data_IF_185704445094
#
_entry.id   IF_185704445094
#
_cell.length_a   1.000
_cell.length_b   1.000
_cell.length_c   1.000
_cell.angle_alpha   90.00
_cell.angle_beta   90.00
_cell.angle_gamma   90.00
#
_symmetry.space_group_name_H-M   'P 1'
#
loop_
_entity.id
_entity.type
_entity.pdbx_description
1 polymer ?
#
# COMPACT_ATOMS: atom_id res chain seq x y z
N UNK A 1 3.81 -22.14 12.23
CA UNK A 1 3.86 -21.01 11.52
C UNK A 1 3.26 -21.30 10.24
N UNK A 2 2.35 -20.35 9.46
CA UNK A 2 2.17 -19.99 8.68
C UNK A 2 2.56 -19.25 7.58
N UNK A 3 2.65 -19.55 6.65
CA UNK A 3 3.60 -18.96 5.52
C UNK A 3 2.80 -17.28 5.25
N UNK A 4 1.67 -17.70 4.92
CA UNK A 4 0.83 -16.62 4.57
C UNK A 4 0.75 -15.33 5.70
N UNK A 5 1.12 -15.64 7.07
CA UNK A 5 1.42 -15.13 8.40
C UNK A 5 2.51 -13.40 7.94
N UNK A 6 3.59 -14.35 6.95
CA UNK A 6 5.23 -13.78 6.90
C UNK A 6 4.91 -12.64 5.57
N UNK A 7 4.13 -13.28 4.36
CA UNK A 7 3.63 -12.73 3.43
C UNK A 7 2.79 -11.79 3.98
N UNK A 8 1.57 -11.84 4.33
CA UNK A 8 0.56 -10.25 4.88
C UNK A 8 1.41 -9.30 5.44
N UNK A 9 2.04 -9.74 6.59
CA UNK A 9 3.37 -8.90 7.08
C UNK A 9 4.16 -8.43 6.40
N UNK A 10 4.60 -8.52 5.36
CA UNK A 10 5.29 -8.06 4.47
C UNK A 10 5.32 -7.46 3.30
N UNK A 11 4.52 -7.48 3.16
CA UNK A 11 3.36 -6.52 2.32
C UNK A 11 3.40 -5.07 2.36
N UNK A 12 2.93 -4.61 4.04
CA UNK A 12 3.00 -2.87 3.98
C UNK A 12 4.54 -2.63 3.84
N UNK A 13 5.56 -3.06 3.59
CA UNK A 13 6.81 -2.84 3.48
C UNK A 13 7.17 -2.41 2.55
N UNK A 14 6.90 -3.18 0.91
CA UNK A 14 6.82 -3.19 -0.33
C UNK A 14 5.89 -1.48 -0.24
N UNK A 15 4.79 -1.67 0.33
CA UNK A 15 4.11 -0.49 -0.12
C UNK A 15 4.49 0.76 0.95
N UNK A 16 4.93 0.75 1.66
CA UNK A 16 5.69 1.80 2.18
C UNK A 16 7.11 2.79 1.57
N UNK A 17 7.83 0.98 1.52
CA UNK A 17 8.96 2.13 0.29
C UNK A 17 8.36 3.18 -0.96
N UNK A 18 7.62 2.59 -1.80
CA UNK A 18 7.11 3.18 -2.81
C UNK A 18 6.70 4.51 -2.59
N UNK A 19 5.64 4.53 -1.47
CA UNK A 19 4.19 5.73 -1.14
C UNK A 19 5.88 6.59 -0.23
N UNK A 20 6.99 6.42 0.74
CA UNK A 20 7.80 7.21 1.71
C UNK A 20 8.43 8.07 -0.09
N UNK A 21 9.07 6.74 -0.81
CA UNK A 21 9.92 7.32 -2.02
C UNK A 21 9.20 8.49 -2.62
N UNK A 22 8.05 8.38 -3.18
CA UNK A 22 7.73 9.34 -3.89
C UNK A 22 7.08 10.92 -2.72
N UNK A 23 6.49 10.67 -1.53
CA UNK A 23 5.86 11.31 -0.81
C UNK A 23 7.07 12.35 -0.34
N UNK A 24 8.66 11.66 0.05
CA UNK A 24 9.60 12.46 0.69
C UNK A 24 10.23 12.88 -0.89
N UNK A 25 10.20 12.65 -2.20
CA UNK A 25 10.94 13.14 -3.09
C UNK A 25 9.71 13.77 -4.04
N UNK A 26 8.33 14.05 -3.66
CA UNK A 26 7.60 14.77 -4.55
C UNK A 26 8.10 16.19 -5.04
N UNK A 27 8.26 17.27 -4.24
CA UNK A 27 8.63 18.33 -5.22
C UNK A 27 9.72 18.00 -5.61
N UNK A 28 11.03 17.28 -5.56
CA UNK A 28 12.19 17.37 -6.85
C UNK A 28 11.32 16.49 -7.91
N UNK A 29 10.83 15.38 -7.91
CA UNK A 29 9.90 15.26 -9.34
C UNK A 29 9.17 15.96 -9.99
N UNK A 30 8.42 16.68 -9.11
CA UNK A 30 7.68 17.93 -10.00
C UNK A 30 8.74 19.18 -10.61
N UNK A 31 9.52 19.40 -9.87
CA UNK A 31 10.91 20.35 -10.15
C UNK A 31 11.79 19.72 -11.33
N UNK A 32 12.02 18.54 -11.77
CA UNK A 32 12.28 17.87 -12.52
C UNK A 32 11.49 17.94 -13.64
N UNK A 33 10.10 17.65 -13.78
CA UNK A 33 9.11 18.18 -14.48
C UNK A 33 8.87 19.41 -15.04
N UNK A 34 9.26 20.63 -14.68
CA UNK A 34 9.63 21.64 -15.07
C UNK A 34 8.54 22.87 -13.92
N UNK A 35 8.22 22.47 -13.33
CA UNK A 35 7.15 22.90 -12.42
C UNK A 35 7.55 24.01 -11.61
N UNK A 36 6.82 25.18 -11.48
CA UNK A 36 7.28 26.48 -10.79
C UNK A 36 6.50 25.66 -9.28
N UNK A 37 7.38 26.29 -8.30
CA UNK A 37 7.62 27.08 -7.02
C UNK A 37 5.71 26.56 -6.58
N UNK A 38 5.23 27.29 -6.85
CA UNK A 38 3.66 27.93 -7.07
C UNK A 38 2.88 26.63 -7.48
N UNK A 39 3.15 25.72 -8.28
CA UNK A 39 2.47 24.82 -8.62
C UNK A 39 2.49 23.63 -8.30
N UNK A 40 3.95 23.91 -7.37
CA UNK A 40 4.63 22.71 -6.58
C UNK A 40 3.74 22.54 -5.34
N UNK A 41 3.72 23.83 -4.79
CA UNK A 41 2.44 23.93 -3.44
C UNK A 41 0.97 23.88 -3.76
N UNK A 42 0.60 24.31 -5.02
CA UNK A 42 -0.95 23.93 -5.32
C UNK A 42 -1.30 22.32 -5.28
N UNK A 43 -0.21 21.68 -6.01
CA UNK A 43 -0.20 20.12 -6.53
C UNK A 43 0.33 19.42 -4.69
N UNK A 44 0.65 19.88 -4.09
CA UNK A 44 1.22 19.46 -2.12
C UNK A 44 -0.50 19.43 -1.49
N UNK A 45 -1.26 20.68 -1.59
CA UNK A 45 -2.17 20.87 -1.49
C UNK A 45 -3.82 19.64 -2.00
N UNK A 46 -3.47 19.47 -3.38
CA UNK A 46 -4.16 18.70 -3.90
C UNK A 46 -4.14 16.99 -3.51
N UNK A 47 -2.69 17.14 -3.43
CA UNK A 47 -1.95 15.70 -2.85
C UNK A 47 -2.57 14.98 -1.55
N UNK A 48 -2.37 15.94 -0.83
CA UNK A 48 -3.22 16.00 0.73
C UNK A 48 -4.62 15.80 0.68
N UNK A 49 -5.08 16.72 -0.05
CA UNK A 49 -7.10 16.58 -0.01
C UNK A 49 -7.28 14.93 -0.52
N UNK A 50 -6.66 14.71 -1.82
CA UNK A 50 -6.85 13.52 -2.14
C UNK A 50 -6.85 11.93 -1.82
N UNK A 51 -5.20 12.35 -0.82
CA UNK A 51 -4.79 11.57 0.23
C UNK A 51 -6.24 10.99 1.55
N UNK A 52 -6.56 12.42 1.80
CA UNK A 52 -8.21 11.74 2.73
C UNK A 52 -9.30 11.08 1.74
N UNK A 53 -9.50 11.61 0.54
CA UNK A 53 -10.60 10.81 0.26
C UNK A 53 -10.21 9.50 -0.53
N UNK A 54 -8.36 9.27 -1.05
CA UNK A 54 -8.53 7.77 -1.26
C UNK A 54 -8.47 6.83 0.00
N UNK A 55 -8.34 7.36 0.91
CA UNK A 55 -8.93 6.76 2.22
C UNK A 55 -10.30 6.23 2.30
N UNK A 56 -11.18 7.50 2.30
CA UNK A 56 -12.39 7.01 2.54
C UNK A 56 -13.12 5.85 1.62
N UNK A 57 -12.55 6.35 0.31
CA UNK A 57 -12.63 5.26 -0.74
C UNK A 57 -12.60 3.95 -0.92
N UNK A 58 -11.11 3.56 -0.29
CA UNK A 58 -10.67 2.34 0.03
C UNK A 58 -11.77 1.89 1.06
N UNK A 59 -11.58 2.31 1.97
CA UNK A 59 -12.83 1.91 3.22
C UNK A 59 -14.16 1.71 2.20
N UNK A 60 -14.99 2.60 1.86
CA UNK A 60 -16.25 2.18 1.01
C UNK A 60 -16.10 1.48 -0.24
N UNK A 61 -15.20 1.01 -0.82
CA UNK A 61 -15.07 -0.12 -1.60
C UNK A 61 -15.02 -1.96 -0.68
N UNK A 62 -14.39 -1.53 0.09
CA UNK A 62 -13.45 -2.72 0.81
C UNK A 62 -14.94 -3.41 1.73
N UNK A 63 -15.75 -2.32 1.92
CA UNK A 63 -17.27 -2.72 2.65
C UNK A 63 -18.02 -3.32 1.78
N UNK A 64 -17.98 -2.11 0.26
CA UNK A 64 -19.19 -2.65 -0.78
C UNK A 64 -18.98 -4.32 -1.79
N UNK A 65 -17.73 -4.15 -2.07
CA UNK A 65 -17.11 -5.39 -2.72
C UNK A 65 -16.43 -6.14 -2.19
N UNK A 66 -16.30 -6.25 -1.05
CA UNK A 66 -15.11 -6.81 -0.44
C UNK A 66 -13.50 -6.48 -0.52
N UNK A 67 -12.85 -6.65 1.35
CA UNK A 67 -11.08 -6.55 1.07
C UNK A 67 -10.45 -6.83 -0.27
N UNK A 68 -10.58 -8.09 -0.38
CA UNK A 68 -9.85 -8.89 -1.26
C UNK A 68 -9.56 -8.14 -2.70
N UNK A 69 -10.83 -7.97 -3.48
CA UNK A 69 -11.80 -6.96 -4.77
C UNK A 69 -10.82 -5.87 -4.88
N UNK A 70 -10.38 -5.08 -3.36
CA UNK A 70 -10.10 -3.54 -3.12
C UNK A 70 -8.71 -3.93 -3.28
N UNK A 71 -7.78 -4.68 -2.41
CA UNK A 71 -6.74 -4.58 -2.34
C UNK A 71 -5.74 -4.76 -3.54
N UNK A 72 -6.74 -5.62 -4.06
CA UNK A 72 -6.31 -6.48 -5.52
C UNK A 72 -6.22 -5.18 -6.83
N UNK A 73 -7.18 -4.39 -6.90
CA UNK A 73 -7.40 -3.70 -7.79
C UNK A 73 -6.92 -2.55 -7.30
N UNK A 74 -6.45 -2.18 -5.98
CA UNK A 74 -5.27 -0.55 -5.93
C UNK A 74 -4.35 -1.41 -5.75
N UNK A 75 -3.79 -2.43 -6.34
CA UNK A 75 -2.22 -3.36 -6.84
C UNK A 75 -2.43 -3.00 -8.04
N UNK A 76 -3.00 -3.16 -8.50
CA UNK A 76 -3.43 -2.99 -9.76
C UNK A 76 -3.20 -1.98 -10.82
N UNK A 77 -3.88 -0.96 -9.87
CA UNK A 77 -3.57 0.84 -10.07
C UNK A 77 -2.18 1.14 -9.67
N UNK A 78 -1.70 0.30 -8.76
CA UNK A 78 -0.29 1.04 -8.21
C UNK A 78 0.66 0.24 -9.35
N UNK A 79 0.95 -0.47 -10.06
CA UNK A 79 1.75 -1.26 -10.99
C UNK A 79 1.27 -0.03 -11.83
N UNK A 80 -0.12 0.07 -12.65
CA UNK A 80 -0.04 1.17 -14.07
C UNK A 80 0.07 2.20 -13.41
N UNK A 81 -0.09 2.65 -12.39
CA UNK A 81 0.24 4.30 -12.17
C UNK A 81 2.16 4.52 -11.79
N UNK A 82 2.89 3.70 -11.15
CA UNK A 82 4.26 3.48 -11.39
C UNK A 82 4.28 3.04 -12.72
N UNK A 83 4.27 2.43 -13.59
CA UNK A 83 5.11 2.06 -14.92
C UNK A 83 4.60 3.12 -16.17
N UNK A 84 3.70 3.36 -16.17
CA UNK A 84 3.42 4.66 -16.94
C UNK A 84 4.05 5.98 -16.98
N UNK A 85 4.60 6.01 -15.46
CA UNK A 85 5.74 7.28 -14.95
C UNK A 85 6.35 7.94 -16.48
N UNK A 86 7.30 6.82 -16.97
CA UNK A 86 8.10 7.58 -17.93
C UNK A 86 7.30 8.10 -19.05
N UNK A 87 5.84 7.89 -19.39
CA UNK A 87 5.31 8.20 -20.55
C UNK A 87 4.60 9.60 -20.27
N UNK A 88 4.13 9.39 -18.72
CA UNK A 88 3.80 11.21 -18.95
C UNK A 88 4.33 12.00 -18.51
N UNK A 89 5.61 11.77 -17.62
CA UNK A 89 6.41 12.64 -16.36
C UNK A 89 7.22 13.92 -17.79
N UNK A 90 6.99 13.81 -19.41
CA UNK A 90 7.16 14.76 -20.04
C UNK A 90 5.89 15.42 -20.51
N UNK A 91 4.80 15.17 -19.78
CA UNK A 91 3.40 16.01 -20.26
C UNK A 91 3.36 17.48 -19.09
N UNK A 92 4.37 17.23 -18.38
CA UNK A 92 4.86 18.64 -17.39
C UNK A 92 3.08 18.46 -16.47
N UNK A 93 2.51 20.12 -16.09
CA UNK A 93 1.38 20.34 -14.99
C UNK A 93 0.33 19.25 -15.11
N UNK A 94 -0.61 18.69 -16.12
CA UNK A 94 -0.90 18.22 -16.44
C UNK A 94 -1.19 16.47 -15.81
N UNK A 95 -0.02 16.15 -16.20
CA UNK A 95 0.53 14.60 -15.37
C UNK A 95 0.91 14.82 -14.25
N UNK A 96 1.70 15.72 -13.75
CA UNK A 96 2.14 16.28 -12.44
C UNK A 96 0.36 16.20 -11.39
N UNK A 97 -0.89 16.85 -11.92
CA UNK A 97 -2.20 17.01 -11.55
C UNK A 97 -2.37 15.01 -11.13
N UNK A 98 -2.15 14.28 -12.54
CA UNK A 98 -2.61 13.33 -12.31
C UNK A 98 -1.98 12.27 -10.86
N UNK A 99 -0.41 12.58 -11.36
CA UNK A 99 -0.24 12.05 -9.82
C UNK A 99 0.06 12.50 -8.46
N UNK A 100 -0.64 13.58 -8.40
CA UNK A 100 -1.30 13.96 -7.17
C UNK A 100 -2.11 13.43 -6.45
N UNK A 101 -3.22 12.86 -7.69
CA UNK A 101 -4.47 12.01 -7.71
C UNK A 101 -4.03 10.66 -7.42
N UNK A 102 -3.39 10.17 -8.19
CA UNK A 102 -3.38 8.58 -8.55
C UNK A 102 -2.07 8.04 -7.59
N UNK A 103 -1.33 9.01 -7.39
CA UNK A 103 -0.07 8.45 -6.39
C UNK A 103 -0.52 8.05 -5.05
N UNK A 104 -1.71 8.54 -4.27
CA UNK A 104 -2.47 8.22 -3.42
C UNK A 104 -2.63 6.77 -3.20
N UNK A 105 -2.63 5.81 -4.37
CA UNK A 105 -2.86 4.60 -3.90
C UNK A 105 -2.00 3.86 -3.04
N UNK A 106 -1.04 4.66 -2.97
CA UNK A 106 -0.21 4.06 -1.59
C UNK A 106 -0.77 4.09 -0.29
N UNK A 107 -1.78 4.93 -0.12
CA UNK A 107 -2.76 5.02 1.12
C UNK A 107 -2.93 3.08 1.67
N UNK A 108 -2.82 2.70 0.94
CA UNK A 108 -3.62 1.07 1.20
C UNK A 108 -3.18 0.52 1.81
N UNK A 109 -1.68 0.76 2.34
CA UNK A 109 -1.27 0.62 3.79
C UNK A 109 -1.60 1.10 4.64
N UNK A 110 -2.19 2.31 4.89
CA UNK A 110 -2.66 2.50 6.26
C UNK A 110 -4.23 1.97 6.51
N UNK A 111 -4.72 1.17 5.73
CA UNK A 111 -5.96 0.31 5.68
C UNK A 111 -5.48 -1.13 5.34
N UNK A 112 -4.20 -1.50 5.09
CA UNK A 112 -3.87 -2.96 5.32
C UNK A 112 -3.98 -3.63 6.77
N UNK A 113 -3.44 -3.24 7.67
CA UNK A 113 -3.86 -3.28 9.13
C UNK A 113 -5.12 -3.87 9.68
N UNK A 114 -6.14 -2.54 9.33
CA UNK A 114 -7.69 -3.11 9.98
C UNK A 114 -8.51 -4.11 9.32
N UNK A 115 -8.42 -3.32 7.99
CA UNK A 115 -8.94 -4.04 6.94
C UNK A 115 -8.76 -5.00 5.94
N UNK A 116 -7.27 -5.53 6.21
CA UNK A 116 -7.11 -6.84 5.72
C UNK A 116 -6.40 -8.03 7.06
N UNK A 117 -5.52 -7.43 8.12
CA UNK A 117 -5.28 -7.95 9.07
C UNK A 117 -6.48 -8.47 9.91
N UNK A 118 -7.45 -7.19 10.05
CA UNK A 118 -8.67 -8.20 11.27
C UNK A 118 -9.47 -9.19 11.21
N UNK A 119 -10.21 -9.41 9.19
CA UNK A 119 -10.70 -10.39 8.61
C UNK A 119 -9.82 -11.17 8.60
N UNK A 120 -8.66 -11.34 8.21
CA UNK A 120 -7.66 -12.44 8.30
C UNK A 120 -7.44 -13.17 9.75
N UNK A 121 -7.13 -12.45 10.48
CA UNK A 121 -6.33 -13.13 12.00
C UNK A 121 -7.31 -12.70 13.56
N UNK A 122 -8.81 -12.28 12.84
CA UNK A 122 -9.25 -12.35 13.56
C UNK A 122 -9.25 -10.88 15.00
N UNK A 123 -10.41 -10.61 15.91
CA UNK A 123 -10.04 -9.71 16.74
C UNK A 123 -9.01 -9.83 17.91
N UNK A 124 -9.16 -10.97 18.29
CA UNK A 124 -8.40 -11.68 19.12
C UNK A 124 -6.63 -11.13 19.07
N UNK A 125 -6.10 -11.31 17.91
CA UNK A 125 -5.32 -11.45 17.12
C UNK A 125 -4.43 -10.13 16.66
N UNK A 126 -5.70 -8.84 16.15
CA UNK A 126 -5.51 -8.47 15.34
C UNK A 126 -4.61 -7.16 15.73
N UNK A 127 -4.87 -6.91 16.46
CA UNK A 127 -3.98 -5.54 17.59
C UNK A 127 -2.11 -5.81 18.18
N UNK A 128 -1.90 -7.18 17.87
CA UNK A 128 -0.68 -7.89 18.21
C UNK A 128 -0.36 -7.41 16.15
N UNK A 129 -0.78 -8.44 15.44
CA UNK A 129 -0.61 -8.37 14.43
C UNK A 129 -0.39 -7.01 13.67
N UNK A 130 -1.42 -5.86 13.59
CA UNK A 130 -1.12 -4.42 13.40
C UNK A 130 0.03 -3.98 13.82
N UNK A 131 0.03 -3.79 14.97
CA UNK A 131 1.79 -3.59 15.15
C UNK A 131 2.78 -3.80 15.01
N UNK A 132 2.80 -5.30 14.47
CA UNK A 132 3.83 -5.50 13.75
C UNK A 132 3.41 -5.40 12.45
N UNK A 133 3.00 -5.31 11.77
CA UNK A 133 2.72 -4.96 10.53
C UNK A 133 3.46 -3.48 10.28
N UNK A 134 2.95 -2.90 11.15
CA UNK A 134 2.77 -0.85 11.51
C UNK A 134 4.61 -0.99 11.63
N UNK A 135 5.26 -1.70 12.31
CA UNK A 135 6.51 -1.53 12.83
C UNK A 135 7.07 -1.76 11.27
N UNK A 136 6.82 -2.95 10.55
CA UNK A 136 7.85 -3.25 9.39
C UNK A 136 7.40 -2.26 8.31
N UNK A 137 6.31 -1.69 8.04
CA UNK A 137 5.43 -0.67 7.40
C UNK A 137 6.58 0.05 7.34
N UNK A 138 6.72 0.86 9.23
CA UNK A 138 7.80 2.11 9.05
C UNK A 138 9.25 1.48 8.51
N UNK A 139 10.06 0.23 8.39
CA UNK A 139 11.13 -0.03 8.61
C UNK A 139 11.53 -0.04 6.91
N UNK A 140 10.33 -0.19 5.92
CA UNK A 140 10.11 -0.52 4.52
C UNK A 140 10.13 1.07 3.82
N UNK A 141 9.78 2.24 5.34
CA UNK A 141 9.87 3.70 5.16
C UNK A 141 10.99 3.89 4.99
N UNK A 142 11.52 3.90 5.97
CA UNK A 142 13.37 3.97 6.31
C UNK A 142 14.33 3.32 5.03
N UNK A 143 14.03 2.60 4.47
CA UNK A 143 14.34 1.94 3.09
C UNK A 143 14.03 2.85 2.03
N UNK A 144 12.93 3.60 1.98
CA UNK A 144 12.35 4.45 1.11
C UNK A 144 13.34 5.59 -0.01
N UNK A 145 14.35 6.33 1.12
CA UNK A 145 15.50 7.55 0.42
C UNK A 145 16.66 6.15 0.07
N UNK A 146 17.16 5.27 0.62
CA UNK A 146 18.17 4.12 -0.05
C UNK A 146 17.64 3.80 -1.26
N UNK A 147 16.41 3.54 -1.18
CA UNK A 147 15.66 2.89 -2.95
C UNK A 147 16.45 4.05 -4.17
N UNK A 148 15.57 5.02 -3.93
CA UNK A 148 15.47 6.70 -4.49
C UNK A 148 16.80 6.46 -4.49
N UNK A 149 17.73 6.47 -3.90
CA UNK A 149 19.59 7.42 -3.98
C UNK A 149 20.14 6.19 -5.15
N UNK A 150 19.96 4.34 -4.74
CA UNK A 150 20.42 3.85 -5.41
C UNK A 150 19.31 3.30 -6.96
N UNK A 151 18.36 4.32 -7.38
CA UNK A 151 17.75 4.06 -8.66
C UNK A 151 18.07 5.12 -9.97
N UNK A 152 18.98 6.62 -9.00
CA UNK A 152 20.01 6.98 -9.99
C UNK A 152 19.21 8.28 -10.71
N UNK A 153 17.73 8.12 -10.71
CA UNK A 153 17.14 8.66 -11.38
C UNK A 153 15.68 8.52 -10.71
N UNK A 154 14.64 9.51 -11.12
CA UNK A 154 13.04 9.33 -10.50
C UNK A 154 12.32 8.19 -11.72
N UNK A 155 12.60 8.26 -12.83
CA UNK A 155 12.69 7.30 -13.99
C UNK A 155 13.15 6.30 -13.12
N UNK A 156 14.21 5.57 -12.83
CA UNK A 156 14.19 4.33 -12.82
C UNK A 156 13.72 4.01 -10.98
N UNK A 157 13.33 4.88 -10.29
CA UNK A 157 12.84 4.77 -9.01
C UNK A 157 10.81 4.44 -9.29
N UNK A 158 10.48 5.17 -10.38
CA UNK A 158 9.20 4.19 -10.56
C UNK A 158 9.01 3.06 -11.20
N UNK A 159 10.05 2.64 -12.07
CA UNK A 159 10.11 1.19 -12.71
C UNK A 159 10.50 0.35 -11.16
N UNK A 160 11.17 0.64 -10.83
CA UNK A 160 11.00 -0.22 -9.38
C UNK A 160 9.99 -0.65 -8.45
N UNK A 161 9.52 0.61 -8.39
CA UNK A 161 8.29 0.71 -7.72
C UNK A 161 7.08 0.52 -8.72
N UNK A 162 7.09 -0.07 -9.66
CA UNK A 162 6.38 -0.87 -10.39
C UNK A 162 6.29 -2.59 -10.33
N UNK A 163 7.51 -2.92 -10.11
CA UNK A 163 8.29 -4.42 -9.70
C UNK A 163 7.79 -4.41 -8.90
N UNK A 164 7.53 -3.53 -7.57
CA UNK A 164 7.48 -3.51 -6.01
C UNK A 164 5.97 -4.00 -6.17
N UNK A 165 5.10 -3.17 -6.94
CA UNK A 165 3.86 -3.75 -6.78
C UNK A 165 2.77 -4.59 -7.75
N UNK A 166 4.12 -5.21 -8.80
CA UNK A 166 3.75 -6.96 -9.25
C UNK A 166 4.00 -7.63 -8.17
N UNK A 167 5.28 -7.63 -7.53
CA UNK A 167 5.38 -8.56 -6.03
C UNK A 167 4.29 -8.14 -5.07
N UNK A 168 3.66 -6.82 -4.67
CA UNK A 168 2.20 -6.83 -4.12
C UNK A 168 1.50 -7.23 -4.84
N UNK A 169 1.33 -7.49 -5.61
CA UNK A 169 -0.34 -7.68 -6.43
C UNK A 169 -0.31 -9.72 -6.17
N UNK A 170 1.44 -10.37 -6.63
CA UNK A 170 1.26 -11.84 -6.43
C UNK A 170 1.29 -12.15 -5.34
N UNK A 171 2.00 -11.51 -4.18
CA UNK A 171 2.12 -11.97 -2.66
C UNK A 171 0.43 -11.93 -2.37
N UNK A 172 -0.38 -10.73 -2.55
CA UNK A 172 -1.61 -10.84 -1.61
C UNK A 172 -2.42 -11.44 -2.50
N UNK A 173 -2.52 -12.12 -4.17
CA UNK A 173 -3.15 -13.61 -4.43
C UNK A 173 -3.06 -14.35 -3.65
N UNK A 174 -2.08 -14.86 -3.97
CA UNK A 174 -1.08 -15.53 -2.40
C UNK A 174 -2.01 -15.64 -1.38
N UNK A 175 -2.00 -14.63 -0.48
CA UNK A 175 -2.22 -14.39 0.83
C UNK A 175 -4.00 -14.61 1.00
N UNK A 176 -4.65 -14.22 -0.26
CA UNK A 176 -6.09 -14.24 -0.32
C UNK A 176 -7.02 -15.29 -1.24
N UNK A 177 -5.78 -16.43 -1.46
CA UNK A 177 -6.58 -17.87 -1.48
C UNK A 177 -7.59 -18.13 -0.71
N UNK A 178 -8.13 -18.97 -1.35
CA UNK A 178 -9.26 -19.59 -0.53
C UNK A 178 -8.75 -20.35 0.70
N UNK A 179 -7.53 -21.35 -0.11
CA UNK A 179 -6.73 -22.39 0.64
C UNK A 179 -5.86 -21.73 2.34
N UNK A 180 -5.33 -20.49 1.78
CA UNK A 180 -4.78 -19.35 2.47
C UNK A 180 -5.50 -18.90 3.60
N UNK A 181 -7.19 -18.56 3.58
CA UNK A 181 -8.10 -18.43 4.06
C UNK A 181 -8.73 -19.48 5.24
N UNK A 182 -8.69 -20.23 4.60
CA UNK A 182 -9.05 -21.84 5.19
C UNK A 182 -8.14 -21.72 6.56
N UNK A 183 -6.71 -21.76 5.99
CA UNK A 183 -5.58 -22.31 7.28
C UNK A 183 -5.53 -21.35 8.22
N UNK A 184 -5.69 -20.74 7.72
CA UNK A 184 -6.12 -19.54 8.71
C UNK A 184 -7.12 -19.36 9.72
N UNK A 185 -8.63 -19.98 9.43
CA UNK A 185 -9.70 -20.08 10.29
C UNK A 185 -9.20 -21.20 10.86
N UNK A 186 -8.64 -21.94 10.61
CA UNK A 186 -8.76 -23.63 11.24
C UNK A 186 -7.41 -23.09 12.10
N UNK A 187 -6.32 -22.17 12.37
CA UNK A 187 -5.55 -22.10 13.05
C UNK A 187 -5.97 -21.25 14.40
N UNK A 188 -7.18 -20.54 14.16
CA UNK A 188 -7.64 -19.07 15.00
C UNK A 188 -8.71 -20.59 15.80
N UNK A 189 -9.59 -21.31 14.98
CA UNK A 189 -10.83 -22.14 15.66
C UNK A 189 -9.76 -22.79 16.53
N UNK A 190 -8.78 -23.45 16.47
CA UNK A 190 -7.51 -24.29 17.31
C UNK A 190 -7.22 -23.12 18.68
N UNK A 191 -6.68 -22.23 18.30
CA UNK A 191 -6.72 -21.36 19.18
C UNK A 191 -7.87 -21.00 19.98
N UNK A 192 -9.05 -20.64 19.84
CA UNK A 192 -10.08 -19.97 20.70
C UNK A 192 -10.84 -21.60 21.48
N UNK A 193 -10.43 -22.99 21.14
CA UNK A 193 -10.49 -24.01 21.36
C UNK A 193 -9.83 -24.40 22.40
N UNK A 194 -8.17 -24.27 22.84
CA UNK A 194 -7.27 -24.63 23.60
C UNK A 194 -7.31 -22.96 24.28
N UNK A 195 -7.85 -22.22 24.19
CA UNK A 195 -7.85 -21.12 25.53
C UNK A 195 -9.02 -21.02 25.96
N UNK A 196 -10.22 -21.22 25.79
CA UNK A 196 -11.52 -21.63 26.32
C UNK A 196 -12.01 -19.83 26.01
N UNK A 197 -11.63 -19.19 25.04
CA UNK A 197 -12.32 -17.83 24.70
C UNK A 197 -13.83 -18.02 23.96
N UNK A 198 -14.45 -17.75 24.98
CA UNK A 198 -16.19 -17.90 24.18
C UNK A 198 -16.06 -16.68 23.46
N UNK A 199 -16.35 -16.38 21.88
CA UNK A 199 -16.87 -15.70 21.59
C UNK A 199 -17.75 -14.67 22.18
N UNK A 200 -17.21 -13.50 22.69
CA UNK A 200 -18.01 -12.51 23.66
C UNK A 200 -18.96 -12.04 22.35
N UNK A 201 -20.27 -12.15 21.92
CA UNK A 201 -20.98 -11.23 21.39
C UNK A 201 -20.43 -9.81 20.72
#
# INVERSE_FOLDING_TARGET
KLPVFWIVLVLPAFIAITQSGFYSNRSGIWTEMGLSLEQIGTLGGVFTLCNAIFVWVFGFLSDKIGFRKTVLGFAVLGVVVYALYPVYAGLGYAAAFAMAIFFNVGQINAYFGPNVMLPLFGKNKSNVTISWSSMIASAGAMLAPVVVKFAGSYNNFFIIGAVIYVIVLVLTIIATMPSSLQKIKDVDAKYVEAHGITEAE
#
